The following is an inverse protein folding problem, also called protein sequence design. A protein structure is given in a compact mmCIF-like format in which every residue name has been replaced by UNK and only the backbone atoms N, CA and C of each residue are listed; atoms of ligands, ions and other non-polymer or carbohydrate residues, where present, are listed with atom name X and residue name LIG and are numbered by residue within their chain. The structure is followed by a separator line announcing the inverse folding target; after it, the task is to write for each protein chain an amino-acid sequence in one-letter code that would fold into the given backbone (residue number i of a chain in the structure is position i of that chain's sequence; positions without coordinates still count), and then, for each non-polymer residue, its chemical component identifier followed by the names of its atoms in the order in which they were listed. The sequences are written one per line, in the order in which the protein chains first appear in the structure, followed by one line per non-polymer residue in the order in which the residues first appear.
data_IF_450868978158
#
_entry.id   IF_450868978158
#
_cell.length_a   1.000
_cell.length_b   1.000
_cell.length_c   1.000
_cell.angle_alpha   90.00
_cell.angle_beta   90.00
_cell.angle_gamma   90.00
#
_symmetry.space_group_name_H-M   'P 1'
#
loop_
_entity.id
_entity.type
_entity.pdbx_description
1 polymer ?
#
# COMPACT_ATOMS: atom_id res chain seq x y z
N UNK A 1 64.15 -3.43 -26.80
CA UNK A 1 63.16 -3.90 -26.99
C UNK A 1 62.64 -3.77 -25.56
N UNK A 2 62.58 -2.29 -24.43
CA UNK A 2 62.25 -2.66 -23.20
C UNK A 2 61.26 -1.70 -23.18
N UNK A 3 61.30 -0.53 -23.73
CA UNK A 3 60.10 1.05 -23.58
C UNK A 3 58.81 0.67 -23.96
N UNK A 4 58.77 0.20 -24.80
CA UNK A 4 57.07 0.03 -25.24
C UNK A 4 56.14 -0.39 -24.52
N UNK A 5 56.71 -1.27 -23.23
CA UNK A 5 55.98 -2.44 -22.02
C UNK A 5 55.38 -1.66 -20.97
N UNK A 6 56.56 -0.57 -20.96
CA UNK A 6 55.87 -0.15 -19.21
C UNK A 6 55.09 0.68 -19.58
N UNK A 7 54.79 1.95 -20.74
CA UNK A 7 53.79 2.89 -20.97
C UNK A 7 52.76 2.27 -20.84
N UNK A 8 52.38 1.11 -21.55
CA UNK A 8 50.88 0.34 -21.67
C UNK A 8 50.53 -0.35 -20.17
N UNK A 9 51.41 -0.49 -19.62
CA UNK A 9 50.89 -0.62 -18.24
C UNK A 9 50.38 0.51 -16.79
N UNK A 10 50.96 1.45 -17.26
CA UNK A 10 50.50 2.50 -16.52
C UNK A 10 49.47 3.53 -17.30
N UNK A 11 48.75 3.14 -18.26
CA UNK A 11 47.18 3.49 -18.63
C UNK A 11 46.46 2.93 -18.20
N UNK A 12 46.69 1.67 -17.72
CA UNK A 12 45.56 0.83 -17.30
C UNK A 12 44.95 1.19 -15.56
N UNK A 13 45.76 1.93 -15.23
CA UNK A 13 45.41 1.82 -13.97
C UNK A 13 44.78 3.30 -13.09
N UNK A 14 44.16 4.44 -14.60
CA UNK A 14 44.01 5.38 -13.81
C UNK A 14 41.93 5.87 -14.11
N UNK A 15 41.59 4.75 -14.82
CA UNK A 15 40.15 5.11 -15.11
C UNK A 15 39.55 4.00 -14.19
N UNK A 16 39.54 3.58 -13.27
CA UNK A 16 38.30 3.01 -12.27
C UNK A 16 38.57 3.39 -11.25
N UNK A 17 37.31 4.70 -10.39
CA UNK A 17 36.96 4.55 -9.05
C UNK A 17 36.15 5.87 -9.49
N UNK A 18 35.58 6.52 -9.71
CA UNK A 18 34.89 7.79 -9.89
C UNK A 18 33.47 7.61 -10.24
N UNK A 19 33.18 6.56 -10.71
CA UNK A 19 31.73 6.41 -11.77
C UNK A 19 30.72 5.74 -11.09
N UNK A 20 30.67 4.72 -10.48
CA UNK A 20 30.22 3.67 -9.81
C UNK A 20 29.22 4.16 -8.52
N UNK A 21 29.64 5.48 -7.64
CA UNK A 21 28.89 6.22 -6.85
C UNK A 21 27.54 7.19 -7.30
N UNK A 22 28.16 7.99 -8.13
CA UNK A 22 26.77 8.65 -9.14
C UNK A 22 25.94 8.13 -9.41
N UNK A 23 25.89 7.36 -10.44
CA UNK A 23 25.15 6.21 -11.12
C UNK A 23 24.41 5.20 -9.84
N UNK A 24 24.35 4.77 -9.15
CA UNK A 24 23.68 4.11 -8.12
C UNK A 24 23.21 5.08 -7.44
N UNK A 25 23.25 6.66 -6.90
CA UNK A 25 22.58 7.62 -6.16
C UNK A 25 21.94 7.82 -7.02
N UNK A 26 22.04 8.37 -8.31
CA UNK A 26 20.49 8.71 -8.89
C UNK A 26 19.74 7.35 -9.62
N UNK A 27 20.50 6.53 -9.80
CA UNK A 27 19.00 5.31 -9.68
C UNK A 27 18.68 4.89 -8.64
N UNK A 28 18.83 5.16 -7.49
CA UNK A 28 17.84 5.23 -5.82
C UNK A 28 17.07 5.63 -5.96
N UNK A 29 17.47 6.91 -6.14
CA UNK A 29 16.49 8.62 -6.26
C UNK A 29 15.21 8.53 -7.20
N UNK A 30 16.12 7.53 -8.67
CA UNK A 30 14.69 7.31 -9.29
C UNK A 30 13.70 6.48 -8.51
N UNK A 31 14.57 5.43 -8.20
CA UNK A 31 13.38 4.38 -7.54
C UNK A 31 13.05 4.61 -6.87
N UNK A 32 13.04 5.82 -5.54
CA UNK A 32 12.35 5.79 -4.74
C UNK A 32 11.38 6.59 -5.09
N UNK A 33 11.72 7.94 -5.98
CA UNK A 33 10.81 8.69 -6.62
C UNK A 33 9.36 7.55 -7.41
N UNK A 34 9.88 6.61 -8.48
CA UNK A 34 9.24 5.93 -8.63
C UNK A 34 7.78 4.84 -7.67
N UNK A 35 8.68 4.18 -6.45
CA UNK A 35 7.97 4.13 -5.25
C UNK A 35 6.58 4.96 -4.82
N UNK A 36 6.94 6.17 -4.90
CA UNK A 36 6.23 7.46 -4.56
C UNK A 36 4.81 6.97 -5.29
N UNK A 37 5.25 6.57 -7.07
CA UNK A 37 4.03 6.77 -7.78
C UNK A 37 3.53 5.59 -7.73
N UNK A 38 3.80 4.39 -7.22
CA UNK A 38 3.17 2.84 -6.98
C UNK A 38 2.60 3.46 -5.84
N UNK A 39 2.68 3.81 -4.97
CA UNK A 39 1.81 4.35 -3.59
C UNK A 39 0.40 4.95 -4.07
N UNK A 40 0.87 6.01 -5.02
CA UNK A 40 -0.12 6.56 -5.34
C UNK A 40 -1.01 5.60 -6.41
N UNK A 41 -0.55 4.25 -7.11
CA UNK A 41 -1.48 4.10 -7.71
C UNK A 41 -2.28 2.81 -6.52
N UNK A 42 -1.52 2.34 -5.43
CA UNK A 42 -2.34 1.48 -4.87
C UNK A 42 -3.22 2.36 -4.13
N UNK A 43 -3.49 3.44 -4.04
CA UNK A 43 -4.05 4.23 -2.75
C UNK A 43 -5.30 4.24 -3.95
N UNK A 44 -4.53 4.56 -5.32
CA UNK A 44 -6.22 5.02 -6.03
C UNK A 44 -6.38 3.58 -6.47
N UNK A 45 -6.25 2.67 -6.43
CA UNK A 45 -7.02 1.11 -6.51
C UNK A 45 -8.12 0.80 -5.12
N UNK A 46 -7.40 1.18 -4.06
CA UNK A 46 -7.94 1.01 -2.71
C UNK A 46 -9.34 1.66 -2.62
N UNK A 47 -9.49 3.21 -3.03
CA UNK A 47 -9.71 3.58 -3.03
C UNK A 47 -11.01 3.32 -3.84
N UNK A 48 -10.70 3.31 -5.47
CA UNK A 48 -12.12 2.35 -5.84
C UNK A 48 -12.62 1.25 -5.50
N UNK A 49 -11.67 0.74 -4.83
CA UNK A 49 -12.62 -0.47 -4.54
C UNK A 49 -13.63 -0.17 -3.13
N UNK A 50 -13.22 0.24 -2.33
CA UNK A 50 -13.97 1.41 -1.07
C UNK A 50 -15.33 1.84 -1.62
N UNK A 51 -14.82 2.86 -2.96
CA UNK A 51 -16.68 3.68 -3.62
C UNK A 51 -17.65 2.14 -3.91
N UNK A 52 -16.90 0.67 -4.58
CA UNK A 52 -17.60 -0.22 -5.70
C UNK A 52 -18.47 -0.55 -3.95
N UNK A 53 -17.46 -1.30 -3.31
CA UNK A 53 -18.23 -1.63 -1.67
C UNK A 53 -18.90 -0.73 -0.88
N UNK A 54 -19.14 0.84 -0.96
CA UNK A 54 -20.11 1.55 -0.68
C UNK A 54 -21.65 1.27 -1.29
N UNK A 55 -21.45 1.28 -2.53
CA UNK A 55 -22.43 1.20 -3.71
C UNK A 55 -23.25 -0.13 -3.73
N UNK A 56 -22.67 -1.23 -3.19
CA UNK A 56 -23.09 -2.75 -2.88
C UNK A 56 -23.78 -1.87 -1.63
N UNK A 57 -23.35 -1.90 -0.15
CA UNK A 57 -23.91 -1.61 0.87
C UNK A 57 -25.23 -0.91 0.92
N UNK A 58 -25.28 0.38 0.19
CA UNK A 58 -26.32 1.01 -0.02
C UNK A 58 -27.55 0.20 -1.11
N UNK A 59 -27.05 -0.56 -2.12
CA UNK A 59 -27.98 -0.96 -2.60
C UNK A 59 -28.38 -2.44 -1.89
N UNK A 60 -28.08 -2.51 -1.09
CA UNK A 60 -28.25 -4.03 0.13
C UNK A 60 -29.08 -3.49 0.94
N UNK A 61 -28.83 -2.50 1.42
CA UNK A 61 -29.70 -1.40 2.50
C UNK A 61 -30.87 -0.61 2.07
N UNK A 62 -31.16 -0.26 0.54
CA UNK A 62 -32.14 -0.12 -0.39
C UNK A 62 -33.17 -1.28 -0.15
N UNK A 63 -32.40 -2.66 -0.64
CA UNK A 63 -33.43 -3.43 -0.79
C UNK A 63 -33.90 -4.24 0.52
N UNK A 64 -32.85 -4.43 1.59
CA UNK A 64 -33.24 -4.79 3.20
C UNK A 64 -34.24 -3.86 3.73
N UNK A 65 -34.52 -2.24 4.03
CA UNK A 65 -35.42 -1.58 4.42
C UNK A 65 -36.48 -1.18 3.76
N UNK A 66 -36.85 -1.46 2.03
CA UNK A 66 -37.71 -1.26 1.44
C UNK A 66 -38.94 -2.08 1.92
N UNK A 67 -40.04 -1.18 2.27
CA UNK A 67 -40.93 -1.90 3.64
C UNK A 67 -41.73 -2.50 2.67
N UNK A 68 -42.07 -3.71 2.83
CA UNK A 68 -43.78 -3.96 2.06
C UNK A 68 -45.06 -3.83 3.18
N UNK A 69 -45.90 -4.34 2.28
CA UNK A 69 -47.25 -4.07 2.40
C UNK A 69 -47.31 -5.28 3.59
N UNK A 70 -46.76 -6.65 3.62
CA UNK A 70 -46.98 -7.46 4.41
C UNK A 70 -46.15 -7.74 5.35
N UNK A 71 -45.11 -6.72 5.92
CA UNK A 71 -43.87 -6.76 6.96
C UNK A 71 -44.98 -6.52 8.04
N UNK A 72 -46.10 -6.39 8.51
CA UNK A 72 -46.75 -5.83 9.83
C UNK A 72 -47.96 -7.28 9.90
N UNK A 73 -47.41 -8.37 8.25
CA UNK A 73 -48.30 -9.39 9.03
C UNK A 73 -47.74 -10.53 9.95
N UNK A 74 -48.64 -10.69 11.15
CA UNK A 74 -48.10 -11.43 12.49
C UNK A 74 -48.60 -12.68 11.94
N UNK A 75 -49.72 -13.28 11.24
CA UNK A 75 -50.21 -14.42 11.08
C UNK A 75 -50.23 -15.28 10.28
N UNK A 76 -49.71 -16.85 9.96
CA UNK A 76 -50.25 -17.62 8.94
C UNK A 76 -51.29 -17.10 7.91
N UNK A 77 -52.76 -16.93 8.37
CA UNK A 77 -53.53 -16.85 7.60
C UNK A 77 -53.61 -15.21 6.84
N UNK A 78 -53.17 -14.37 7.60
CA UNK A 78 -53.51 -13.10 7.06
C UNK A 78 -52.29 -12.98 5.79
N UNK A 79 -51.15 -13.43 6.01
CA UNK A 79 -50.29 -13.80 4.92
C UNK A 79 -50.49 -14.87 3.98
N UNK A 80 -51.52 -15.53 3.83
CA UNK A 80 -52.36 -16.46 3.09
C UNK A 80 -53.24 -15.42 2.31
N UNK A 81 -54.05 -15.06 3.04
CA UNK A 81 -54.97 -14.02 2.74
C UNK A 81 -54.69 -12.80 1.41
N UNK A 82 -53.81 -12.09 1.94
CA UNK A 82 -52.74 -12.01 1.50
C UNK A 82 -52.02 -11.77 0.13
N UNK A 83 -51.85 -13.14 0.05
CA UNK A 83 -51.03 -13.89 -1.26
C UNK A 83 -51.91 -14.01 -2.44
N UNK A 84 -53.65 -14.83 -1.93
CA UNK A 84 -54.16 -15.03 -3.04
C UNK A 84 -54.63 -13.64 -4.28
N UNK A 85 -54.41 -13.01 -3.84
CA UNK A 85 -54.07 -11.64 -4.60
C UNK A 85 -53.50 -11.68 -5.58
N UNK A 86 -53.48 -12.29 -7.00
CA UNK A 86 -52.83 -12.36 -7.98
C UNK A 86 -51.90 -11.40 -8.32
N UNK A 87 -51.62 -10.11 -7.94
CA UNK A 87 -50.72 -9.21 -7.94
C UNK A 87 -49.96 -8.65 -7.27
N UNK A 88 -50.52 -9.37 -5.76
CA UNK A 88 -49.71 -9.18 -4.56
C UNK A 88 -48.69 -10.36 -5.01
N UNK A 89 -49.20 -11.49 -4.81
CA UNK A 89 -48.30 -12.55 -5.46
C UNK A 89 -46.82 -12.53 -6.38
N UNK A 90 -47.57 -11.39 -7.36
CA UNK A 90 -46.75 -11.11 -8.44
C UNK A 90 -45.56 -10.49 -7.88
N UNK A 91 -45.64 -9.32 -6.76
CA UNK A 91 -44.85 -8.40 -6.77
C UNK A 91 -43.82 -8.87 -5.97
N UNK A 92 -44.18 -10.06 -5.14
CA UNK A 92 -42.98 -11.13 -4.09
C UNK A 92 -42.32 -11.53 -4.85
N UNK A 93 -42.81 -12.84 -6.03
CA UNK A 93 -41.96 -13.59 -6.91
C UNK A 93 -41.19 -12.42 -7.23
N UNK A 94 -42.05 -10.92 -7.98
CA UNK A 94 -41.02 -10.60 -8.96
C UNK A 94 -39.99 -9.73 -8.13
N UNK A 95 -39.63 -9.26 -6.78
CA UNK A 95 -38.51 -9.16 -5.95
C UNK A 95 -38.20 -10.41 -5.47
N UNK A 96 -38.66 -11.19 -5.52
CA UNK A 96 -37.43 -12.30 -4.67
C UNK A 96 -36.67 -12.97 -6.11
N UNK A 97 -37.24 -12.51 -6.98
CA UNK A 97 -36.66 -12.80 -8.67
C UNK A 97 -35.37 -11.67 -8.93
N UNK A 98 -36.48 -10.97 -9.58
CA UNK A 98 -35.41 -10.20 -10.61
C UNK A 98 -34.43 -8.82 -9.51
N UNK A 99 -35.43 -8.37 -8.78
CA UNK A 99 -34.78 -7.53 -6.97
C UNK A 99 -33.94 -7.95 -6.62
N UNK A 100 -34.25 -9.57 -6.19
CA UNK A 100 -32.50 -10.10 -5.48
C UNK A 100 -31.40 -10.15 -6.54
N UNK A 101 -31.30 -10.54 -7.70
CA UNK A 101 -30.99 -11.16 -8.64
C UNK A 101 -30.06 -9.67 -9.12
N UNK A 102 -30.63 -8.40 -8.74
CA UNK A 102 -30.10 -7.00 -9.14
C UNK A 102 -28.77 -7.34 -8.20
N UNK A 103 -29.51 -7.13 -6.88
CA UNK A 103 -28.28 -7.13 -5.84
C UNK A 103 -27.28 -8.59 -5.53
N UNK A 104 -27.55 -9.56 -6.39
CA UNK A 104 -26.71 -10.92 -6.81
C UNK A 104 -25.50 -10.12 -7.56
N UNK A 105 -25.92 -9.54 -8.76
CA UNK A 105 -25.17 -9.50 -9.90
C UNK A 105 -23.54 -7.91 -9.12
N UNK A 106 -24.73 -7.31 -8.25
CA UNK A 106 -23.46 -6.34 -8.14
C UNK A 106 -22.46 -6.49 -6.86
N UNK A 107 -23.14 -7.40 -5.79
CA UNK A 107 -22.08 -8.10 -4.98
C UNK A 107 -21.17 -9.09 -5.87
N UNK A 108 -21.63 -9.81 -6.87
CA UNK A 108 -20.65 -10.71 -7.62
C UNK A 108 -19.87 -9.95 -8.56
N UNK A 109 -20.15 -8.76 -8.76
CA UNK A 109 -19.34 -8.06 -10.01
C UNK A 109 -17.98 -7.35 -9.13
N UNK A 110 -18.61 -6.55 -7.63
CA UNK A 110 -17.65 -6.25 -6.46
C UNK A 110 -16.64 -7.42 -6.27
N UNK A 111 -17.22 -8.18 -6.37
CA UNK A 111 -16.23 -9.53 -5.60
C UNK A 111 -14.82 -9.90 -7.31
N UNK A 112 -14.87 -9.72 -8.11
CA UNK A 112 -14.38 -10.01 -9.61
C UNK A 112 -13.45 -8.78 -9.44
N UNK A 113 -13.74 -7.57 -8.57
CA UNK A 113 -12.62 -6.87 -8.81
C UNK A 113 -12.00 -7.01 -7.33
N UNK A 114 -10.62 -7.46 -7.40
CA UNK A 114 -9.85 -7.30 -6.38
C UNK A 114 -8.40 -6.54 -6.63
N UNK A 115 -8.23 -5.15 -5.73
CA UNK A 115 -7.02 -4.71 -5.61
C UNK A 115 -6.01 -5.21 -5.51
N UNK A 116 -6.11 -6.66 -4.45
CA UNK A 116 -4.65 -7.15 -4.36
C UNK A 116 -4.21 -7.94 -5.09
N UNK A 117 -5.13 -8.51 -6.07
CA UNK A 117 -4.49 -9.29 -7.20
C UNK A 117 -3.21 -8.13 -7.85
N UNK A 118 -3.64 -6.85 -8.02
CA UNK A 118 -2.54 -5.54 -8.47
C UNK A 118 -1.77 -5.54 -7.78
N UNK A 119 -1.79 -5.14 -6.08
CA UNK A 119 -0.85 -5.27 -5.13
C UNK A 119 0.32 -6.42 -5.26
N UNK A 120 0.03 -7.21 -5.62
CA UNK A 120 0.49 -8.84 -5.52
C UNK A 120 1.25 -8.66 -6.71
N UNK A 121 0.78 -8.34 -8.37
CA UNK A 121 1.42 -8.38 -9.18
C UNK A 121 2.69 -7.35 -9.22
N UNK A 122 2.46 -6.69 -8.86
CA UNK A 122 3.51 -5.29 -7.94
C UNK A 122 4.72 -5.77 -7.64
N UNK A 123 4.44 -6.50 -6.30
CA UNK A 123 4.96 -7.19 -5.20
C UNK A 123 6.09 -8.03 -5.87
N UNK A 124 5.30 -9.05 -6.65
CA UNK A 124 5.99 -10.06 -7.96
C UNK A 124 7.32 -9.15 -8.36
N UNK A 125 6.84 -8.40 -9.32
CA UNK A 125 7.90 -7.45 -10.28
C UNK A 125 8.44 -6.50 -9.64
N UNK A 126 8.67 -6.92 -8.40
CA UNK A 126 9.86 -5.76 -7.82
C UNK A 126 9.34 -3.95 -7.30
N UNK A 127 8.05 -3.92 -7.97
CA UNK A 127 7.72 -2.38 -8.22
C UNK A 127 7.61 -2.19 -6.44
N UNK A 128 7.32 -2.89 -5.71
CA UNK A 128 7.09 -2.25 -4.29
C UNK A 128 8.04 -3.09 -2.99
N UNK A 129 8.77 -2.49 -2.33
CA UNK A 129 9.78 -3.20 -1.57
C UNK A 129 9.33 -4.36 -1.04
N UNK A 130 10.28 -5.30 -0.52
CA UNK A 130 9.95 -5.85 0.66
C UNK A 130 11.01 -6.17 1.81
N UNK A 131 10.62 -7.25 2.37
CA UNK A 131 10.84 -7.16 4.17
C UNK A 131 12.75 -6.82 4.32
N UNK A 132 13.40 -7.74 3.29
CA UNK A 132 14.69 -7.19 3.08
C UNK A 132 14.93 -5.87 2.41
N UNK A 133 14.44 -5.26 2.43
CA UNK A 133 14.20 -3.83 2.01
C UNK A 133 14.57 -3.17 2.81
N UNK A 134 13.47 -3.40 3.49
CA UNK A 134 13.22 -2.41 5.01
C UNK A 134 13.56 -2.80 6.27
N UNK A 135 15.08 -3.86 6.29
CA UNK A 135 15.68 -4.74 7.08
C UNK A 135 16.68 -3.91 6.27
N UNK A 136 17.22 -3.75 5.43
CA UNK A 136 18.88 -3.59 4.83
C UNK A 136 18.69 -1.66 4.83
N UNK A 137 17.21 -0.63 4.72
CA UNK A 137 17.53 0.42 5.73
C UNK A 137 17.73 0.71 6.74
N UNK A 138 16.48 -0.22 7.59
CA UNK A 138 17.36 0.03 9.07
C UNK A 138 18.69 0.15 10.20
N UNK A 139 18.69 -1.15 9.18
CA UNK A 139 20.51 -1.04 9.61
C UNK A 139 21.20 -0.30 8.83
N UNK A 140 20.64 0.82 8.01
CA UNK A 140 21.87 1.04 7.29
C UNK A 140 21.19 2.62 8.29
N UNK A 141 20.30 3.17 9.10
CA UNK A 141 20.63 4.06 9.94
C UNK A 141 21.06 4.12 10.98
N UNK A 142 20.73 2.61 11.42
CA UNK A 142 22.04 2.46 12.71
C UNK A 142 23.70 2.02 12.22
N UNK A 143 23.92 1.82 11.20
CA UNK A 143 25.42 2.29 10.56
C UNK A 143 25.43 3.86 10.77
N UNK A 144 24.43 4.71 10.30
CA UNK A 144 24.59 6.15 9.86
C UNK A 144 25.09 6.74 11.17
N UNK A 145 23.75 6.03 12.30
CA UNK A 145 24.53 6.32 13.76
C UNK A 145 25.46 6.35 14.30
N UNK A 146 26.24 5.05 14.20
CA UNK A 146 27.40 4.45 14.45
C UNK A 146 28.39 5.44 14.20
N UNK A 147 28.62 5.58 12.73
CA UNK A 147 29.69 6.46 12.08
C UNK A 147 29.77 7.49 11.87
N UNK A 148 28.62 8.39 12.33
CA UNK A 148 28.58 9.93 12.44
C UNK A 148 28.52 10.58 13.93
N UNK A 149 28.30 9.20 14.74
CA UNK A 149 27.44 9.47 16.16
C UNK A 149 26.68 10.40 16.17
N UNK A 150 25.29 9.60 15.66
CA UNK A 150 24.44 10.41 15.81
C UNK A 150 23.22 10.76 16.55
N UNK A 151 23.00 12.09 17.07
CA UNK A 151 21.95 12.08 18.19
C UNK A 151 20.84 11.97 18.76
N UNK A 152 20.71 10.49 19.06
CA UNK A 152 19.21 9.65 18.82
C UNK A 152 17.81 10.55 19.21
N UNK A 153 17.97 11.46 20.53
CA UNK A 153 16.54 11.83 20.80
C UNK A 153 16.60 12.90 19.06
N UNK A 154 17.63 13.52 18.84
CA UNK A 154 17.36 14.46 17.48
C UNK A 154 16.40 13.39 16.23
N UNK A 155 17.41 12.05 16.45
CA UNK A 155 17.28 11.43 14.63
C UNK A 155 15.28 10.75 15.14
N UNK A 156 14.86 10.77 16.93
CA UNK A 156 14.07 9.97 16.81
C UNK A 156 12.84 11.20 16.34
N UNK A 157 12.89 12.20 16.35
CA UNK A 157 12.60 13.42 15.90
C UNK A 157 11.80 13.38 14.45
N UNK A 158 13.02 13.00 13.49
CA UNK A 158 13.24 12.59 12.26
C UNK A 158 14.30 13.68 12.07
N UNK A 159 14.96 14.69 12.98
CA UNK A 159 16.26 15.21 12.81
C UNK A 159 17.65 14.88 12.74
N UNK A 160 18.69 15.07 11.81
CA UNK A 160 20.15 14.54 11.46
C UNK A 160 20.83 15.72 12.09
N UNK A 161 21.40 15.17 13.61
CA UNK A 161 22.75 15.69 14.47
C UNK A 161 23.42 15.19 14.63
N UNK A 162 24.95 15.28 14.11
CA UNK A 162 25.90 14.92 15.16
C UNK A 162 26.13 15.66 16.06
N UNK A 163 26.71 14.33 16.77
CA UNK A 163 27.46 14.92 18.30
C UNK A 163 28.87 15.70 17.81
N UNK A 164 29.45 15.18 16.73
CA UNK A 164 31.10 15.49 16.59
C UNK A 164 30.99 16.75 16.08
N UNK A 165 30.27 17.65 15.07
CA UNK A 165 30.34 18.57 14.74
C UNK A 165 29.72 19.98 14.61
N UNK A 166 29.61 20.97 14.85
CA UNK A 166 29.23 22.41 14.90
C UNK A 166 27.74 22.12 15.17
N UNK A 167 26.87 21.55 15.76
CA UNK A 167 25.90 21.79 15.99
C UNK A 167 24.82 22.17 15.36
N UNK A 168 25.30 21.52 13.47
CA UNK A 168 24.36 21.24 12.43
C UNK A 168 23.32 20.28 12.83
N UNK A 169 22.05 21.00 12.83
CA UNK A 169 20.74 19.73 12.66
C UNK A 169 20.08 19.84 11.14
N UNK A 170 19.58 18.80 10.69
CA UNK A 170 19.17 18.80 9.36
C UNK A 170 17.97 18.45 9.26
N UNK A 171 16.47 18.99 9.49
CA UNK A 171 15.56 18.91 9.82
C UNK A 171 14.75 17.35 9.00
N UNK A 172 14.07 16.60 9.44
CA UNK A 172 13.45 16.51 8.71
C UNK A 172 12.21 16.16 8.95
N UNK A 173 10.72 15.87 8.18
CA UNK A 173 9.44 15.89 8.53
C UNK A 173 8.86 14.76 9.35
N UNK A 174 9.22 13.77 9.67
CA UNK A 174 8.35 12.50 9.95
C UNK A 174 9.46 11.81 11.15
N UNK A 175 8.41 12.26 12.38
CA UNK A 175 9.25 11.31 13.19
C UNK A 175 9.21 9.69 13.45
N UNK A 176 10.35 9.40 14.51
CA UNK A 176 9.61 7.82 14.38
C UNK A 176 8.93 7.25 15.57
N UNK A 177 8.57 6.57 15.49
CA UNK A 177 7.18 5.63 16.54
C UNK A 177 8.32 4.90 17.24
N UNK A 178 7.36 4.61 18.56
CA UNK A 178 8.02 3.49 19.80
C UNK A 178 7.92 2.40 18.15
N UNK A 179 7.21 1.78 17.70
CA UNK A 179 7.67 0.36 16.63
C UNK A 179 8.76 0.37 15.77
N UNK A 180 8.96 2.19 15.58
CA UNK A 180 9.89 1.95 14.37
C UNK A 180 11.39 1.73 15.08
N UNK A 181 11.85 2.52 16.17
CA UNK A 181 12.76 2.70 17.05
C UNK A 181 12.70 0.87 17.67
N UNK A 182 11.69 0.15 17.99
CA UNK A 182 11.87 -1.12 18.33
C UNK A 182 12.48 -1.94 16.66
N UNK A 183 11.76 -1.60 15.43
CA UNK A 183 12.27 -2.36 14.39
C UNK A 183 13.83 -1.78 14.60
N UNK A 184 14.16 -0.59 14.12
CA UNK A 184 15.97 -0.33 14.39
C UNK A 184 16.76 -1.19 15.18
N UNK A 185 16.19 -1.02 16.67
CA UNK A 185 17.07 -1.25 17.46
C UNK A 185 17.28 -3.13 17.50
N UNK A 186 16.42 -3.80 16.68
CA UNK A 186 16.37 -5.11 16.29
C UNK A 186 17.33 -6.11 14.96
N UNK A 187 17.67 -4.86 14.75
CA UNK A 187 18.38 -5.18 13.40
C UNK A 187 19.93 -4.68 13.97
N UNK A 188 20.47 -4.02 15.08
CA UNK A 188 21.16 -3.31 15.91
C UNK A 188 21.95 -4.30 16.75
N UNK A 189 21.33 -5.40 17.32
CA UNK A 189 21.76 -6.72 18.25
C UNK A 189 22.52 -7.98 17.17
#
# INVERSE_FOLDING_TARGET
MHFASVVVLLCCLVTQSSGIVETNYHSTMSTLSGLISMEKLVKTDLLRYVERLKVVQDSIFNFVHDKQPYDDLMSPSAVFEYLKHPVHAFHLIKRMTSGLGVIEALINKTRKFDPLVNVMEMRKQRLLPWDEDFTGLAGSLVRLQDTYALDLQELTKGHIRTEISRNRSFPGRLPLNARDCLNISQVAL
#
